data_IF_923830976363
#
_entry.id   IF_923830976363
#
_cell.length_a   1.000
_cell.length_b   1.000
_cell.length_c   1.000
_cell.angle_alpha   90.00
_cell.angle_beta   90.00
_cell.angle_gamma   90.00
#
_symmetry.space_group_name_H-M   'P 1'
#
loop_
_entity.id
_entity.type
_entity.pdbx_description
1 polymer ?
#
# COMPACT_ATOMS: atom_id res chain seq x y z
N UNK A 1 -11.02 9.68 -5.02
CA UNK A 1 -11.50 8.48 -5.61
C UNK A 1 -10.81 6.87 -4.17
N UNK A 2 -11.70 5.87 -4.77
CA UNK A 2 -11.68 5.18 -3.57
C UNK A 2 -10.88 3.95 -4.47
N UNK A 3 -10.17 3.58 -3.21
CA UNK A 3 -9.20 2.58 -4.32
C UNK A 3 -9.94 0.77 -3.81
N UNK A 4 -9.64 -0.02 -5.06
CA UNK A 4 -9.98 -1.38 -4.96
C UNK A 4 -8.67 -2.14 -4.84
N UNK A 5 -9.06 -3.45 -4.71
CA UNK A 5 -8.31 -4.75 -4.02
C UNK A 5 -7.14 -4.58 -4.59
N UNK A 6 -7.06 -4.86 -6.53
CA UNK A 6 -5.65 -4.55 -7.25
C UNK A 6 -5.35 -3.45 -6.71
N UNK A 7 -5.71 -2.17 -6.62
CA UNK A 7 -5.29 -1.16 -6.77
C UNK A 7 -4.14 -0.95 -5.27
N UNK A 8 -5.00 -1.75 -3.87
CA UNK A 8 -4.35 -1.99 -2.80
C UNK A 8 -3.74 -2.86 -3.09
N UNK A 9 -3.26 -4.01 -3.38
CA UNK A 9 -2.10 -4.85 -3.91
C UNK A 9 -0.90 -3.94 -4.44
N UNK A 10 -1.47 -3.13 -5.36
CA UNK A 10 -0.34 -2.74 -6.26
C UNK A 10 0.60 -1.86 -5.40
N UNK A 11 0.06 -1.00 -4.92
CA UNK A 11 0.27 -0.42 -3.89
C UNK A 11 1.21 -0.58 -2.91
N UNK A 12 0.76 -2.09 -2.19
CA UNK A 12 1.33 -2.64 -1.03
C UNK A 12 2.98 -2.96 -1.91
N UNK A 13 2.53 -4.07 -3.04
CA UNK A 13 4.09 -4.13 -3.76
C UNK A 13 4.53 -2.91 -3.74
N UNK A 14 4.29 -2.15 -4.30
CA UNK A 14 5.44 -0.67 -4.70
C UNK A 14 5.87 -0.25 -3.82
N UNK A 15 5.76 -0.17 -2.56
CA UNK A 15 6.04 0.80 -1.37
C UNK A 15 6.87 -1.02 -0.53
N UNK A 16 6.75 -2.45 -1.15
CA UNK A 16 7.65 -2.82 -0.68
C UNK A 16 6.60 -3.41 0.99
N UNK A 17 5.58 -3.44 1.14
CA UNK A 17 5.28 -3.82 2.33
C UNK A 17 4.10 -5.14 2.65
N UNK A 18 4.06 -6.24 3.49
CA UNK A 18 3.37 -7.23 3.87
C UNK A 18 2.12 -6.59 4.53
N UNK A 19 1.28 -7.29 4.53
CA UNK A 19 -0.17 -6.85 4.43
C UNK A 19 -0.18 -7.14 6.40
N UNK A 20 0.62 -7.24 6.94
CA UNK A 20 0.52 -6.93 8.23
C UNK A 20 0.95 -5.47 8.64
N UNK A 21 2.17 -5.05 7.55
CA UNK A 21 2.55 -3.61 8.19
C UNK A 21 1.29 -2.60 7.35
N UNK A 22 0.61 -2.43 6.95
CA UNK A 22 -0.34 -2.30 6.05
C UNK A 22 -1.22 -1.98 7.36
N UNK A 23 -1.71 -3.56 8.05
CA UNK A 23 -2.75 -3.42 8.52
C UNK A 23 -2.72 -2.74 9.99
N UNK A 24 -1.21 -2.67 10.48
CA UNK A 24 -0.67 -1.80 11.55
C UNK A 24 -1.04 -0.57 11.51
N UNK A 25 -0.67 0.21 10.07
CA UNK A 25 -0.46 1.26 9.54
C UNK A 25 -1.84 2.04 9.44
N UNK A 26 -2.70 0.95 8.91
CA UNK A 26 -4.04 1.84 8.53
C UNK A 26 -5.16 1.16 10.17
N UNK A 27 -4.85 0.52 10.48
CA UNK A 27 -6.01 0.14 11.81
C UNK A 27 -7.07 -0.97 10.97
N UNK A 28 -6.95 -1.47 10.17
CA UNK A 28 -7.51 -2.45 9.40
C UNK A 28 -6.80 -3.96 9.40
N UNK A 29 -8.06 -5.08 9.61
CA UNK A 29 -7.29 -6.04 10.01
C UNK A 29 -6.91 -6.70 9.02
N UNK A 30 -6.03 -7.31 9.17
CA UNK A 30 -4.95 -8.47 8.18
C UNK A 30 -5.57 -9.19 7.39
N UNK A 31 -6.91 -9.91 8.22
CA UNK A 31 -7.77 -10.71 7.07
C UNK A 31 -9.04 -9.75 6.10
N UNK A 32 -9.40 -8.48 6.54
CA UNK A 32 -9.73 -7.75 5.50
C UNK A 32 -9.42 -7.62 4.75
N UNK A 33 -7.89 -6.85 4.78
CA UNK A 33 -7.05 -6.52 4.17
C UNK A 33 -6.51 -7.36 2.43
N UNK A 34 -6.86 -8.71 3.14
CA UNK A 34 -6.71 -10.12 1.94
C UNK A 34 -7.80 -10.24 1.54
N UNK A 35 -9.00 -10.29 2.11
CA UNK A 35 -10.44 -10.51 1.36
C UNK A 35 -10.51 -9.33 0.48
N UNK A 36 -10.61 -8.06 0.42
CA UNK A 36 -10.38 -7.11 -0.32
C UNK A 36 -9.53 -7.49 -1.68
N UNK A 37 -8.20 -7.93 -1.51
CA UNK A 37 -6.98 -7.79 -2.56
C UNK A 37 -7.56 -9.15 -3.38
N UNK A 38 -8.10 -10.17 -2.41
CA UNK A 38 -7.94 -11.55 -3.39
C UNK A 38 -9.14 -11.87 -3.92
N UNK A 39 -10.14 -11.24 -2.82
CA UNK A 39 -11.49 -12.10 -2.79
C UNK A 39 -12.90 -10.63 -3.31
N UNK A 40 -12.24 -10.11 -3.38
CA UNK A 40 -13.35 -8.62 -3.76
C UNK A 40 -14.01 -8.33 -3.01
N UNK A 41 -14.35 -8.57 -1.61
CA UNK A 41 -14.54 -8.34 -0.56
C UNK A 41 -14.57 -6.97 -0.16
N UNK A 42 -15.58 -5.99 -0.74
CA UNK A 42 -15.87 -4.82 0.04
C UNK A 42 -15.19 -4.39 1.64
N UNK A 43 -14.47 -4.08 2.35
CA UNK A 43 -14.30 -3.57 3.32
C UNK A 43 -15.55 -2.72 4.14
N UNK A 44 -15.58 -2.06 3.35
CA UNK A 44 -16.36 -0.50 3.55
C UNK A 44 -15.63 0.90 3.30
N UNK A 45 -16.18 1.95 3.42
CA UNK A 45 -15.67 3.07 2.65
C UNK A 45 -14.28 3.46 3.44
N UNK A 46 -14.36 3.34 4.97
CA UNK A 46 -13.62 4.20 5.84
C UNK A 46 -12.46 3.05 5.99
N UNK A 47 -13.06 1.82 5.81
CA UNK A 47 -11.75 1.14 5.78
C UNK A 47 -10.86 1.19 4.59
N UNK A 48 -11.20 1.76 3.27
CA UNK A 48 -11.16 1.67 1.83
C UNK A 48 -10.29 3.22 2.05
N UNK A 49 -10.56 4.00 2.71
CA UNK A 49 -10.03 5.36 2.91
C UNK A 49 -8.89 5.06 3.94
N UNK A 50 -8.30 4.44 4.82
CA UNK A 50 -7.63 4.14 5.95
C UNK A 50 -6.65 3.42 4.81
N UNK A 51 -6.90 2.30 4.46
CA UNK A 51 -5.82 2.01 3.58
C UNK A 51 -5.26 2.89 2.56
N UNK A 52 -5.88 3.59 1.99
CA UNK A 52 -5.55 4.64 0.71
C UNK A 52 -4.41 5.44 1.51
N UNK A 53 -4.84 5.95 2.86
CA UNK A 53 -3.97 7.03 3.36
C UNK A 53 -2.95 6.64 3.78
N UNK A 54 -2.92 5.33 4.58
CA UNK A 54 -1.59 4.57 4.76
C UNK A 54 -0.47 4.60 3.82
N UNK A 55 -1.06 3.54 2.67
CA UNK A 55 -0.29 3.67 1.91
C UNK A 55 0.20 5.48 0.80
N UNK A 56 -0.51 6.23 0.87
CA UNK A 56 -0.11 7.56 0.70
C UNK A 56 1.18 7.75 1.09
N UNK A 57 0.75 7.57 2.59
CA UNK A 57 2.18 7.94 3.49
C UNK A 57 3.07 7.52 3.37
N UNK A 58 3.11 6.44 2.62
CA UNK A 58 3.99 5.22 2.49
C UNK A 58 4.47 5.72 1.21
N UNK A 59 4.15 6.54 0.25
CA UNK A 59 4.93 7.30 -0.96
C UNK A 59 3.81 6.45 -1.97
N UNK A 60 2.50 6.13 -2.15
CA UNK A 60 1.94 5.84 -2.95
C UNK A 60 1.08 7.03 -3.41
N UNK A 61 0.85 7.13 -4.81
CA UNK A 61 0.15 7.90 -5.31
C UNK A 61 -0.82 7.18 -6.36
N UNK A 62 -1.94 7.91 -6.16
CA UNK A 62 -2.99 6.56 -6.65
C UNK A 62 -3.77 7.69 -7.54
N UNK A 63 -3.79 7.32 -9.05
CA UNK A 63 -4.10 7.95 -10.23
C UNK A 63 -5.58 7.08 -10.73
N UNK A 64 -6.25 8.69 -10.40
CA UNK A 64 -7.77 8.63 -10.91
C UNK A 64 -8.25 7.73 -12.57
N UNK A 65 -9.51 7.34 -12.39
CA UNK A 65 -9.57 6.63 -13.46
C UNK A 65 -9.53 7.52 -15.02
N UNK A 66 -9.09 7.68 -15.98
CA UNK A 66 -9.56 8.45 -16.95
C UNK A 66 -9.24 8.40 -18.29
N UNK A 67 -8.91 8.74 -19.37
CA UNK A 67 -8.75 7.69 -20.60
C UNK A 67 -7.97 6.74 -20.49
N UNK A 68 -7.21 6.59 -19.31
CA UNK A 68 -5.56 4.93 -19.74
C UNK A 68 -6.20 4.76 -18.19
N UNK A 69 -6.98 4.80 -17.93
CA UNK A 69 -7.77 3.97 -16.37
C UNK A 69 -6.87 4.18 -15.38
N UNK A 70 -7.38 3.46 -14.19
CA UNK A 70 -6.85 4.03 -12.71
C UNK A 70 -5.28 3.19 -12.75
N UNK A 71 -4.47 3.97 -11.45
CA UNK A 71 -3.45 3.33 -11.64
C UNK A 71 -2.51 3.43 -9.81
N UNK A 72 -1.60 3.30 -9.89
CA UNK A 72 -0.91 3.81 -8.51
C UNK A 72 0.91 3.37 -9.47
N UNK A 73 1.19 4.72 -8.55
CA UNK A 73 2.90 4.78 -8.71
C UNK A 73 3.58 5.17 -7.53
N UNK A 74 4.75 4.92 -7.32
CA UNK A 74 5.57 6.17 -6.04
C UNK A 74 5.82 7.11 -6.49
N UNK A 75 5.70 8.21 -5.20
CA UNK A 75 5.82 9.68 -5.09
C UNK A 75 7.31 9.63 -5.19
N UNK A 76 7.99 8.82 -4.87
CA UNK A 76 9.70 8.68 -4.83
C UNK A 76 10.01 7.98 -6.60
N UNK A 77 11.46 8.27 -7.07
CA UNK A 77 12.30 7.25 -8.03
C UNK A 77 12.62 6.21 -7.40
N UNK A 78 13.03 5.39 -8.03
CA UNK A 78 13.71 3.77 -7.52
C UNK A 78 14.57 4.48 -6.70
N UNK A 79 15.44 5.27 -6.96
CA UNK A 79 16.83 5.90 -6.10
C UNK A 79 16.44 5.74 -4.63
N UNK A 80 15.36 7.21 -5.16
CA UNK A 80 15.07 7.79 -3.67
C UNK A 80 14.53 6.68 -2.66
N UNK A 81 13.55 5.77 -2.87
CA UNK A 81 13.01 4.67 -2.46
C UNK A 81 14.30 3.67 -1.75
N UNK A 82 15.15 3.64 -2.74
CA UNK A 82 16.26 3.02 -2.08
C UNK A 82 16.87 3.71 -0.93
N UNK A 83 17.23 4.68 -1.28
CA UNK A 83 18.08 5.40 0.22
C UNK A 83 17.14 6.01 1.35
N UNK A 84 15.76 5.72 0.84
CA UNK A 84 14.87 5.84 2.30
C UNK A 84 15.18 4.29 3.26
N UNK A 85 14.81 3.45 1.96
CA UNK A 85 14.80 2.23 2.96
C UNK A 85 16.24 1.59 3.74
N UNK A 86 17.76 2.07 2.96
CA UNK A 86 18.72 1.91 3.39
C UNK A 86 18.61 3.03 4.89
N UNK A 87 17.82 4.21 4.92
CA UNK A 87 18.51 4.81 6.20
C UNK A 87 16.85 4.06 7.33
N UNK A 88 16.10 3.76 7.00
CA UNK A 88 15.23 3.22 8.00
C UNK A 88 15.73 1.80 8.52
N UNK A 89 16.68 0.98 7.67
CA UNK A 89 17.37 -0.18 8.15
C UNK A 89 18.66 0.06 8.67
N UNK A 90 19.30 1.09 9.05
CA UNK A 90 20.27 1.13 9.67
C UNK A 90 19.87 0.84 10.70
N UNK A 91 19.18 1.44 11.75
CA UNK A 91 19.16 1.06 12.87
C UNK A 91 18.69 -0.78 13.41
N UNK A 92 18.14 -0.75 12.19
CA UNK A 92 17.37 -2.11 12.85
C UNK A 92 17.26 -3.39 11.80
N UNK A 93 16.94 -4.76 12.21
CA UNK A 93 16.68 -5.61 11.29
C UNK A 93 15.60 -5.72 10.34
N UNK A 94 15.91 -6.10 9.50
CA UNK A 94 15.18 -5.78 7.98
C UNK A 94 14.27 -6.73 8.68
N UNK A 95 13.11 -6.56 8.09
CA UNK A 95 11.78 -7.38 8.50
C UNK A 95 12.32 -8.31 6.48
N UNK A 96 12.21 -8.90 6.41
CA UNK A 96 12.05 -10.18 5.26
C UNK A 96 11.37 -9.83 4.95
N UNK A 97 10.20 -9.08 4.15
CA UNK A 97 9.23 -9.28 3.72
C UNK A 97 8.65 -9.94 3.06
N UNK A 98 7.78 -10.22 3.39
CA UNK A 98 6.88 -11.09 2.13
C UNK A 98 6.45 -10.36 1.66
N UNK A 99 6.16 -9.50 1.00
CA UNK A 99 5.29 -8.49 0.61
C UNK A 99 4.41 -9.64 -0.96
#
# INVERSE_FOLDING_TARGET
MQITGPLCRAARALVQWPRTQLATASGVKKADIRAFETGDVDPGDDAKAALKHALETAGAVFLDEDDLGAGVRLRFTRRDVKQLRRLEGEGGAVGEDDV
#
